data_IF_704487920836
#
_entry.id   IF_704487920836
#
_cell.length_a   1.000
_cell.length_b   1.000
_cell.length_c   1.000
_cell.angle_alpha   90.00
_cell.angle_beta   90.00
_cell.angle_gamma   90.00
#
_symmetry.space_group_name_H-M   'P 1'
#
loop_
_entity.id
_entity.type
_entity.pdbx_description
1 polymer ?
#
# COMPACT_ATOMS: atom_id res chain seq x y z
N UNK A 1 21.78 2.44 24.05
CA UNK A 1 20.77 3.32 23.30
C UNK A 1 20.47 1.78 22.34
N UNK A 2 18.77 1.71 22.50
CA UNK A 2 18.07 0.23 22.18
C UNK A 2 18.09 0.34 20.53
N UNK A 3 18.48 -0.37 19.89
CA UNK A 3 18.56 -0.36 18.11
C UNK A 3 17.23 -0.34 17.89
N UNK A 4 16.95 1.08 17.10
CA UNK A 4 15.30 0.62 16.69
C UNK A 4 15.44 0.11 16.14
N UNK A 5 13.99 -0.47 15.73
CA UNK A 5 13.38 -2.27 15.24
C UNK A 5 13.82 -1.95 13.87
N UNK A 6 13.94 -2.76 13.12
CA UNK A 6 13.86 -2.51 11.63
C UNK A 6 11.96 -2.26 11.01
N UNK A 7 11.04 -2.48 11.39
CA UNK A 7 9.72 -2.41 11.59
C UNK A 7 10.00 -0.57 11.71
N UNK A 8 9.93 -0.63 12.77
CA UNK A 8 9.72 1.11 13.44
C UNK A 8 10.21 1.82 12.14
N UNK A 9 11.10 1.81 12.06
CA UNK A 9 12.20 2.79 11.01
C UNK A 9 11.06 2.33 9.58
N UNK A 10 10.86 1.31 9.06
CA UNK A 10 10.29 0.75 7.72
C UNK A 10 9.05 1.29 7.95
N UNK A 11 8.37 1.56 9.26
CA UNK A 11 6.55 1.93 9.16
C UNK A 11 6.97 3.43 9.56
N UNK A 12 7.85 4.09 9.61
CA UNK A 12 7.41 5.56 9.77
C UNK A 12 8.02 6.12 8.11
N UNK A 13 8.48 5.32 7.33
CA UNK A 13 8.92 5.44 6.17
C UNK A 13 7.49 4.65 5.10
N UNK A 14 6.84 4.18 5.63
CA UNK A 14 5.40 3.52 5.22
C UNK A 14 4.27 4.46 5.05
N UNK A 15 4.44 5.29 6.64
CA UNK A 15 3.58 6.30 6.61
C UNK A 15 3.46 7.75 5.98
N UNK A 16 4.50 8.19 6.09
CA UNK A 16 5.48 9.29 4.96
C UNK A 16 4.43 8.95 3.41
N UNK A 17 5.08 7.63 2.97
CA UNK A 17 4.94 7.35 1.77
C UNK A 17 3.07 7.06 1.41
N UNK A 18 2.19 6.94 2.48
CA UNK A 18 1.47 6.78 2.65
C UNK A 18 0.25 8.51 2.10
N UNK A 19 0.72 9.22 3.28
CA UNK A 19 0.59 10.51 3.63
C UNK A 19 0.61 10.93 2.02
N UNK A 20 1.70 10.95 1.21
CA UNK A 20 2.22 11.46 0.68
C UNK A 20 1.02 10.84 -1.06
N UNK A 21 0.65 9.47 -0.65
CA UNK A 21 -0.29 9.49 -1.93
C UNK A 21 -1.61 9.97 -0.99
N UNK A 22 -2.42 10.29 0.32
CA UNK A 22 -3.38 10.87 0.40
C UNK A 22 -3.50 11.95 -0.30
N UNK A 23 -2.53 12.65 0.24
CA UNK A 23 -2.50 14.37 -0.31
C UNK A 23 -2.76 14.89 -1.77
N UNK A 24 -2.20 13.65 -2.59
CA UNK A 24 -2.63 13.71 -4.11
C UNK A 24 -3.61 13.31 -4.77
N UNK A 25 -4.12 12.45 -3.82
CA UNK A 25 -5.62 11.64 -3.72
C UNK A 25 -6.45 12.52 -3.49
N UNK A 26 -6.66 13.82 -2.18
CA UNK A 26 -7.56 14.71 -2.14
C UNK A 26 -7.27 16.02 -2.84
N UNK A 27 -6.71 15.64 -4.07
CA UNK A 27 -6.26 17.79 -4.65
C UNK A 27 -7.64 17.15 -5.77
N UNK A 28 -8.38 18.39 -6.02
CA UNK A 28 -10.02 17.90 -7.06
C UNK A 28 -8.73 18.84 -8.27
N UNK A 29 -8.87 18.44 -9.09
CA UNK A 29 -8.78 18.93 -10.29
C UNK A 29 -10.18 18.45 -11.47
N UNK A 30 -9.95 19.79 -12.56
CA UNK A 30 -11.40 19.06 -13.35
C UNK A 30 -10.81 18.04 -14.30
N UNK A 31 -11.82 16.91 -14.42
CA UNK A 31 -11.37 15.46 -15.33
C UNK A 31 -10.73 15.62 -16.53
N UNK A 32 -11.13 17.40 -17.07
CA UNK A 32 -11.07 17.24 -18.59
C UNK A 32 -9.87 18.53 -18.92
N UNK A 33 -9.04 18.66 -18.07
CA UNK A 33 -7.91 19.41 -17.49
C UNK A 33 -7.22 18.61 -18.20
N UNK A 34 -5.66 19.13 -18.61
CA UNK A 34 -4.62 18.28 -18.59
C UNK A 34 -4.04 18.59 -17.35
N UNK A 35 -4.09 19.05 -16.28
CA UNK A 35 -3.56 18.63 -15.00
C UNK A 35 -4.23 17.30 -14.48
N UNK A 36 -5.66 16.97 -14.50
CA UNK A 36 -5.99 15.61 -14.46
C UNK A 36 -4.99 14.22 -14.94
N UNK A 37 -4.54 14.67 -15.90
CA UNK A 37 -3.69 13.59 -16.20
C UNK A 37 -2.42 13.87 -15.78
N UNK A 38 -2.11 14.67 -15.31
CA UNK A 38 -0.55 14.19 -14.41
C UNK A 38 -1.19 14.18 -12.82
N UNK A 39 -1.74 14.36 -12.46
CA UNK A 39 -2.67 14.02 -11.36
C UNK A 39 -2.71 12.62 -10.77
N UNK A 40 -3.22 12.05 -11.98
CA UNK A 40 -3.78 10.79 -12.24
C UNK A 40 -2.15 9.73 -12.18
N UNK A 41 -1.42 10.46 -13.31
CA UNK A 41 -0.67 9.43 -13.50
C UNK A 41 0.86 9.50 -12.17
N UNK A 42 0.76 10.39 -11.78
CA UNK A 42 1.47 10.73 -10.74
C UNK A 42 0.96 10.11 -9.32
N UNK A 43 -0.34 10.26 -9.23
CA UNK A 43 -0.95 9.44 -8.11
C UNK A 43 -0.83 7.69 -8.21
N UNK A 44 -0.72 7.29 -9.52
CA UNK A 44 -0.15 5.82 -9.92
C UNK A 44 0.84 5.47 -9.39
N UNK A 45 1.97 6.51 -9.05
CA UNK A 45 3.56 6.37 -9.30
C UNK A 45 3.47 6.58 -7.48
N UNK A 46 2.50 7.63 -7.35
CA UNK A 46 2.49 7.35 -5.29
C UNK A 46 2.23 6.00 -4.64
N UNK A 47 1.17 5.39 -5.71
CA UNK A 47 0.73 4.14 -5.29
C UNK A 47 1.66 2.97 -5.11
N UNK A 48 2.21 3.08 -6.86
CA UNK A 48 3.64 1.75 -6.13
C UNK A 48 4.29 1.84 -5.69
N UNK A 49 4.99 2.78 -5.23
CA UNK A 49 5.67 3.02 -4.15
C UNK A 49 5.54 2.97 -2.99
N UNK A 50 4.34 3.07 -2.82
CA UNK A 50 4.25 3.18 -1.31
C UNK A 50 3.31 1.77 -1.03
N UNK A 51 2.68 0.76 -2.20
CA UNK A 51 2.51 -0.31 -1.87
C UNK A 51 3.51 -0.95 -1.82
N UNK A 52 5.17 -0.98 -2.72
CA UNK A 52 5.97 -1.29 -2.29
C UNK A 52 6.71 -1.49 -0.83
N UNK A 53 6.72 -0.03 -0.15
CA UNK A 53 6.65 0.16 1.30
C UNK A 53 5.99 -1.01 2.44
N UNK A 54 4.46 -0.76 1.78
CA UNK A 54 3.48 -1.07 2.37
C UNK A 54 3.76 -2.67 2.75
N UNK A 55 3.93 -3.50 2.04
CA UNK A 55 3.99 -4.94 2.13
C UNK A 55 5.21 -5.24 2.60
N UNK A 56 6.22 -4.84 2.56
CA UNK A 56 7.55 -4.52 2.95
C UNK A 56 8.14 -4.23 4.72
N UNK A 57 6.74 -3.62 5.33
CA UNK A 57 6.24 -3.11 6.36
C UNK A 57 5.65 -4.49 7.23
N UNK A 58 4.89 -4.55 6.51
CA UNK A 58 4.14 -6.21 7.04
C UNK A 58 4.77 -7.14 7.22
N UNK A 59 5.58 -7.61 6.34
CA UNK A 59 7.21 -8.75 6.26
C UNK A 59 7.24 -8.30 7.58
N UNK A 60 8.01 -7.34 7.70
CA UNK A 60 9.11 -6.81 8.96
C UNK A 60 8.18 -7.04 10.48
N UNK A 61 6.84 -6.76 9.86
CA UNK A 61 5.71 -6.64 11.32
C UNK A 61 5.76 -8.28 11.68
N UNK A 62 5.74 -9.29 10.57
CA UNK A 62 5.18 -10.29 10.94
C UNK A 62 6.96 -11.15 11.13
N UNK A 63 7.23 -11.11 10.82
CA UNK A 63 9.52 -11.39 11.36
C UNK A 63 9.74 -10.84 12.62
N UNK A 64 9.37 -10.24 13.16
CA UNK A 64 9.17 -9.53 14.17
C UNK A 64 8.18 -9.96 15.86
N UNK A 65 7.00 -9.88 15.10
CA UNK A 65 5.90 -10.36 16.26
C UNK A 65 5.62 -11.44 16.06
N UNK A 66 5.75 -12.31 14.71
CA UNK A 66 4.97 -13.39 14.57
C UNK A 66 6.17 -14.88 14.47
N UNK A 67 7.72 -14.24 14.45
CA UNK A 67 8.03 -14.89 14.04
C UNK A 67 7.92 -15.71 12.50
N UNK A 68 7.51 -15.48 11.19
CA UNK A 68 6.91 -15.48 10.34
C UNK A 68 7.97 -14.93 9.07
N UNK A 69 8.38 -15.97 8.16
CA UNK A 69 9.38 -15.73 6.85
C UNK A 69 8.41 -15.28 5.62
N UNK A 70 7.99 -14.14 5.15
CA UNK A 70 7.07 -14.22 3.95
C UNK A 70 8.38 -13.53 3.08
N UNK A 71 8.43 -13.81 1.54
CA UNK A 71 9.44 -13.64 0.69
C UNK A 71 8.53 -12.47 -0.65
N UNK A 72 7.40 -12.49 -0.52
CA UNK A 72 6.40 -12.13 -1.84
C UNK A 72 5.18 -11.34 -1.23
N UNK A 73 4.58 -10.16 -1.81
CA UNK A 73 3.40 -9.74 -1.38
C UNK A 73 2.57 -10.69 -1.19
N UNK A 74 1.74 -11.56 -2.22
CA UNK A 74 0.94 -12.09 -1.90
C UNK A 74 1.11 -13.40 -0.65
N UNK A 75 2.35 -14.07 -0.42
CA UNK A 75 3.18 -14.94 0.78
C UNK A 75 2.53 -13.90 1.82
N UNK A 76 2.83 -12.54 2.10
CA UNK A 76 2.80 -11.43 3.39
C UNK A 76 1.47 -11.84 3.39
N UNK A 77 0.05 -11.00 2.50
CA UNK A 77 -0.94 -11.20 2.58
C UNK A 77 -1.46 -12.50 3.58
N UNK A 78 -1.27 -13.62 2.91
CA UNK A 78 -1.62 -14.99 3.64
C UNK A 78 -1.30 -14.94 4.51
N UNK A 79 0.00 -15.06 5.27
CA UNK A 79 0.73 -15.16 6.13
C UNK A 79 0.14 -14.27 7.61
N UNK A 80 -0.07 -13.30 7.00
CA UNK A 80 -0.89 -11.73 7.83
C UNK A 80 -2.26 -12.66 8.26
N UNK A 81 -2.94 -13.35 7.40
CA UNK A 81 -4.46 -14.05 7.64
C UNK A 81 -4.24 -15.03 8.60
N UNK A 82 -3.43 -15.59 8.54
CA UNK A 82 -2.56 -17.07 9.31
C UNK A 82 -2.31 -16.45 11.26
N UNK A 83 -2.10 -15.53 10.74
CA UNK A 83 -1.15 -14.89 12.13
C UNK A 83 -2.08 -14.29 12.65
N UNK A 84 -3.68 -13.91 12.13
CA UNK A 84 -4.74 -13.08 12.67
C UNK A 84 -4.27 -11.39 13.05
N UNK A 85 -3.77 -11.20 11.69
CA UNK A 85 -3.08 -9.42 11.78
C UNK A 85 -4.26 -9.23 10.71
N UNK A 86 -4.60 -9.52 9.86
CA UNK A 86 -5.73 -9.29 8.66
C UNK A 86 -6.95 -10.27 8.58
N UNK A 87 -7.58 -9.81 8.18
CA UNK A 87 -9.15 -10.30 8.22
C UNK A 87 -9.16 -10.76 6.74
N UNK A 88 -9.78 -12.26 6.48
CA UNK A 88 -10.65 -12.55 5.74
C UNK A 88 -10.75 -11.41 4.59
N UNK A 89 -11.40 -10.29 4.51
CA UNK A 89 -12.15 -9.17 3.59
C UNK A 89 -10.48 -8.48 3.40
N UNK A 90 -9.75 -8.07 4.36
CA UNK A 90 -8.66 -7.54 4.14
C UNK A 90 -7.59 -7.76 3.46
N UNK A 91 -7.43 -9.53 3.71
CA UNK A 91 -6.46 -10.44 3.04
C UNK A 91 -6.87 -10.32 1.28
N UNK A 92 -8.06 -10.35 1.07
CA UNK A 92 -8.91 -10.25 -0.60
C UNK A 92 -8.42 -9.02 -0.30
N UNK A 93 -8.61 -7.92 -0.39
CA UNK A 93 -8.39 -6.42 -0.84
C UNK A 93 -7.03 -6.03 -1.17
N UNK A 94 -6.19 -6.61 -0.13
CA UNK A 94 -5.09 -7.07 -0.26
C UNK A 94 -3.83 -7.25 -1.88
N UNK A 95 -4.90 -8.59 -1.76
CA UNK A 95 -4.66 -9.41 -2.89
C UNK A 95 -5.19 -8.75 -4.55
N UNK A 96 -5.88 -8.09 -3.81
CA UNK A 96 -6.65 -7.59 -5.26
C UNK A 96 -5.36 -6.10 -5.72
N UNK A 97 -5.36 -5.34 -4.52
CA UNK A 97 -4.70 -4.12 -4.65
C UNK A 97 -3.18 -4.70 -5.08
N UNK A 98 -2.90 -5.91 -4.72
CA UNK A 98 -1.51 -6.88 -5.76
C UNK A 98 -1.24 -6.80 -7.01
N UNK A 99 -2.98 -7.33 -7.51
CA UNK A 99 -3.14 -7.41 -8.80
C UNK A 99 -3.18 -6.21 -9.99
N UNK A 100 -3.54 -5.26 -8.70
CA UNK A 100 -3.66 -3.69 -9.94
C UNK A 100 -2.92 -3.37 -9.75
N UNK A 101 -1.73 -3.85 -8.57
CA UNK A 101 0.09 -2.84 -9.07
C UNK A 101 0.60 -3.54 -9.81
N UNK A 102 0.07 -4.70 -9.84
CA UNK A 102 1.03 -5.31 -11.02
C UNK A 102 0.69 -4.97 -12.91
N UNK A 103 -0.88 -4.37 -12.59
CA UNK A 103 -1.32 -3.91 -13.89
C UNK A 103 -0.52 -2.86 -14.29
N UNK A 104 0.23 -2.14 -13.25
CA UNK A 104 0.84 -0.87 -13.58
C UNK A 104 2.01 -1.08 -14.30
N UNK A 105 2.73 -1.52 -13.53
CA UNK A 105 4.37 -2.37 -14.23
C UNK A 105 4.20 -2.89 -15.50
N UNK A 106 3.14 -3.73 -16.36
CA UNK A 106 3.10 -4.49 -17.51
C UNK A 106 2.15 -3.74 -18.47
N UNK A 107 1.31 -2.91 -18.10
CA UNK A 107 0.48 -2.09 -19.07
C UNK A 107 0.16 -0.93 -18.54
N UNK A 108 1.62 -0.02 -18.56
CA UNK A 108 1.46 1.89 -18.71
C UNK A 108 0.52 1.63 -20.38
N UNK A 109 -0.37 1.71 -20.08
CA UNK A 109 -1.90 1.74 -21.00
C UNK A 109 -2.85 2.73 -20.56
N UNK A 110 -3.04 3.94 -21.20
CA UNK A 110 -3.94 5.25 -20.81
C UNK A 110 -4.96 4.66 -20.11
N UNK A 111 -5.88 3.22 -20.96
CA UNK A 111 -6.63 2.91 -20.45
C UNK A 111 -6.47 2.25 -18.86
N UNK A 112 -5.78 1.63 -18.72
CA UNK A 112 -5.49 0.98 -17.71
C UNK A 112 -5.26 1.84 -16.25
N UNK A 113 -4.97 3.20 -16.62
CA UNK A 113 -4.64 4.14 -15.28
C UNK A 113 -6.11 5.01 -15.18
N UNK A 114 -7.03 4.79 -16.32
CA UNK A 114 -8.25 4.87 -15.95
C UNK A 114 -9.10 4.34 -15.20
N UNK A 115 -8.71 2.83 -15.48
CA UNK A 115 -9.54 2.14 -14.42
C UNK A 115 -8.85 1.70 -13.25
N UNK A 116 -7.53 1.90 -13.09
CA UNK A 116 -6.68 1.76 -12.13
C UNK A 116 -6.83 3.62 -10.84
N UNK A 117 -7.41 4.52 -11.57
CA UNK A 117 -7.20 5.50 -10.38
C UNK A 117 -8.28 5.76 -9.49
N UNK A 118 -9.40 5.26 -10.04
CA UNK A 118 -10.66 5.54 -8.97
C UNK A 118 -10.57 4.17 -7.79
N UNK A 119 -10.24 3.44 -7.95
CA UNK A 119 -9.70 2.49 -6.93
C UNK A 119 -8.93 3.12 -5.68
N UNK A 120 -7.89 4.08 -5.96
CA UNK A 120 -6.62 4.58 -5.63
C UNK A 120 -7.22 4.77 -4.04
N UNK A 121 -7.80 5.61 -3.73
CA UNK A 121 -8.56 6.05 -3.09
C UNK A 121 -8.94 4.98 -1.59
N UNK A 122 -10.13 3.55 -2.43
CA UNK A 122 -9.81 2.93 -1.36
C UNK A 122 -8.90 1.98 -1.25
N UNK A 123 -7.41 1.92 -1.95
CA UNK A 123 -6.53 1.32 -1.57
C UNK A 123 -5.29 1.83 -0.25
N UNK A 124 -5.70 3.27 -0.16
CA UNK A 124 -4.68 4.20 0.06
C UNK A 124 -5.85 4.41 1.99
N UNK A 125 -7.15 4.07 1.98
CA UNK A 125 -7.78 3.64 3.09
C UNK A 125 -7.75 2.37 3.53
N UNK A 126 -7.36 1.52 3.12
CA UNK A 126 -6.92 0.10 3.74
C UNK A 126 -5.73 -0.13 4.17
N UNK A 127 -4.95 0.55 3.38
CA UNK A 127 -3.15 0.84 3.91
C UNK A 127 -3.47 2.06 5.29
N UNK A 128 -3.80 2.65 5.14
CA UNK A 128 -4.10 3.46 6.59
C UNK A 128 -4.58 2.59 7.79
N UNK A 129 -5.43 2.06 7.40
CA UNK A 129 -6.56 1.37 8.46
C UNK A 129 -4.85 0.35 8.86
N UNK A 130 -4.44 -0.60 8.04
CA UNK A 130 -3.83 -2.12 8.39
C UNK A 130 -2.51 -1.30 9.31
N UNK A 131 -1.32 -0.51 8.40
CA UNK A 131 -0.55 0.74 9.13
C UNK A 131 -0.96 1.00 10.54
N UNK A 132 -2.47 1.43 10.62
CA UNK A 132 -2.49 2.41 12.07
C UNK A 132 -2.51 0.88 12.84
N UNK A 133 -2.88 -0.19 12.48
CA UNK A 133 -3.38 -1.27 13.21
C UNK A 133 -1.39 -1.91 13.75
N UNK A 134 -1.01 -2.05 13.04
CA UNK A 134 0.37 -2.25 13.30
C UNK A 134 1.13 -1.90 13.82
N UNK A 135 0.97 -0.24 13.55
CA UNK A 135 1.61 0.50 15.30
C UNK A 135 1.09 0.71 16.22
N UNK A 136 -0.01 0.41 16.41
CA UNK A 136 -0.71 0.49 17.80
C UNK A 136 -0.45 -0.90 18.77
N UNK A 137 -0.16 -2.13 17.78
CA UNK A 137 0.38 -3.38 18.95
C UNK A 137 1.55 -3.92 18.32
N UNK A 138 2.95 -2.86 17.93
CA UNK A 138 4.16 -3.03 17.87
C UNK A 138 4.44 -2.76 19.06
#
# INVERSE_FOLDING_TARGET
MKEKSRFCERWNLAWRAYESLREILERRVDPLSEEYVIVRDASIQRFEYTFEIFWKTLKDYLREREIVECFSPANCFREALKAGVLSPEETEACLEMLRSRNLTSHTYREETAQRLYPRLKGYAELMERILQRLNKNF
#
